data_IF_258731538142
#
_entry.id   IF_258731538142
#
_cell.length_a   1.000
_cell.length_b   1.000
_cell.length_c   1.000
_cell.angle_alpha   90.00
_cell.angle_beta   90.00
_cell.angle_gamma   90.00
#
_symmetry.space_group_name_H-M   'P 1'
#
loop_
_entity.id
_entity.type
_entity.pdbx_description
1 polymer ?
#
# COMPACT_ATOMS: atom_id res chain seq x y z
N UNK A 1 32.03 -3.51 -9.08
CA UNK A 1 31.72 -3.96 -7.43
C UNK A 1 32.82 -2.93 -6.43
N UNK A 2 32.46 -1.61 -6.11
CA UNK A 2 33.36 -1.19 -5.75
C UNK A 2 32.97 -0.78 -4.64
N UNK A 3 34.39 -1.06 -3.27
CA UNK A 3 33.99 -1.38 -2.21
C UNK A 3 33.02 -0.37 -1.41
N UNK A 4 31.90 -0.64 -0.63
CA UNK A 4 31.11 0.05 -0.08
C UNK A 4 31.98 0.34 1.73
N UNK A 5 31.52 1.49 1.87
CA UNK A 5 32.43 1.39 3.47
C UNK A 5 31.96 0.69 4.38
N UNK A 6 32.97 -0.71 4.90
CA UNK A 6 31.97 -1.41 6.15
C UNK A 6 32.52 -1.28 7.67
N UNK A 7 32.23 0.23 7.51
CA UNK A 7 32.47 0.81 8.52
C UNK A 7 30.83 1.75 8.49
N UNK A 8 29.79 1.91 8.33
CA UNK A 8 28.75 2.39 8.28
C UNK A 8 27.56 1.36 8.91
N UNK A 9 27.12 2.19 9.98
CA UNK A 9 26.18 1.49 10.88
C UNK A 9 24.96 1.15 9.94
N UNK A 10 24.06 0.17 10.13
CA UNK A 10 22.56 -0.13 9.89
C UNK A 10 22.03 0.90 9.38
N UNK A 11 21.61 1.69 11.08
CA UNK A 11 20.90 2.78 11.26
C UNK A 11 21.41 4.23 9.92
N UNK A 12 22.14 4.21 9.83
CA UNK A 12 23.45 5.05 9.05
C UNK A 12 23.01 4.89 7.48
N UNK A 13 22.83 3.86 7.03
CA UNK A 13 22.10 3.19 5.91
C UNK A 13 20.67 3.63 5.82
N UNK A 14 20.02 3.12 6.89
CA UNK A 14 18.65 3.58 6.65
C UNK A 14 17.95 4.73 6.31
N UNK A 15 19.08 5.74 7.02
CA UNK A 15 18.84 7.28 7.25
C UNK A 15 19.19 7.78 6.05
N UNK A 16 20.32 7.12 5.10
CA UNK A 16 20.56 7.60 4.15
C UNK A 16 19.71 7.39 2.54
N UNK A 17 18.92 5.57 2.64
CA UNK A 17 17.70 5.33 2.03
C UNK A 17 16.69 6.28 2.27
N UNK A 18 16.71 6.82 3.35
CA UNK A 18 15.21 7.85 3.29
C UNK A 18 15.29 9.24 3.07
N UNK A 19 16.42 9.65 3.03
CA UNK A 19 16.89 11.21 2.95
C UNK A 19 17.53 11.51 1.57
N UNK A 20 17.60 10.88 0.60
CA UNK A 20 18.28 10.74 -1.12
C UNK A 20 18.39 12.31 -0.96
N UNK A 21 20.20 12.29 -0.21
CA UNK A 21 20.34 14.02 -0.43
C UNK A 21 20.37 14.89 -1.40
N UNK A 22 20.18 14.52 -2.42
CA UNK A 22 20.31 15.21 -4.03
C UNK A 22 19.04 15.81 -4.29
N UNK A 23 18.35 14.42 -4.10
CA UNK A 23 16.77 15.09 -4.02
C UNK A 23 16.24 15.89 -3.45
N UNK A 24 16.13 14.84 -2.06
CA UNK A 24 15.42 16.11 -1.01
C UNK A 24 16.11 17.55 -0.51
N UNK A 25 17.28 17.95 -1.07
CA UNK A 25 17.66 19.76 -1.06
C UNK A 25 17.46 20.11 -2.23
N UNK A 26 17.47 19.30 -3.53
CA UNK A 26 16.99 19.92 -4.80
C UNK A 26 15.30 20.76 -4.57
N UNK A 27 14.25 19.76 -4.06
CA UNK A 27 12.84 19.66 -3.78
C UNK A 27 12.43 20.75 -2.22
N UNK A 28 13.71 20.78 -1.79
CA UNK A 28 13.39 21.84 -0.32
C UNK A 28 13.74 23.04 -1.00
N UNK A 29 14.84 23.33 -1.80
CA UNK A 29 15.32 24.78 -1.85
C UNK A 29 13.79 25.17 -3.39
N UNK A 30 13.62 23.77 -3.87
CA UNK A 30 12.26 24.51 -4.92
C UNK A 30 11.37 25.34 -4.02
N UNK A 31 10.74 24.64 -2.95
CA UNK A 31 9.63 24.62 -2.30
C UNK A 31 9.84 25.40 -1.19
N UNK A 32 10.92 25.70 -0.74
CA UNK A 32 11.49 26.34 0.59
C UNK A 32 11.08 26.14 2.11
N UNK A 33 10.77 24.68 1.96
CA UNK A 33 10.64 23.73 3.00
C UNK A 33 10.87 23.83 4.00
N UNK A 34 12.59 23.95 3.92
CA UNK A 34 13.71 24.31 4.93
C UNK A 34 14.12 25.88 5.29
N UNK A 35 13.46 26.68 4.44
CA UNK A 35 13.86 28.24 4.91
C UNK A 35 13.48 29.07 6.09
N UNK A 36 14.49 29.33 6.97
CA UNK A 36 14.50 29.52 8.46
C UNK A 36 14.68 28.25 9.57
N UNK A 37 14.36 27.03 9.19
CA UNK A 37 14.31 26.00 9.84
C UNK A 37 15.97 25.13 10.51
N UNK A 38 15.91 25.84 11.81
CA UNK A 38 17.62 25.77 11.94
C UNK A 38 17.61 24.23 12.29
N UNK A 39 17.11 23.78 13.45
CA UNK A 39 17.39 22.28 13.80
C UNK A 39 16.37 21.04 13.02
N UNK A 40 15.46 21.14 12.58
CA UNK A 40 14.49 19.72 12.75
C UNK A 40 14.35 19.87 10.72
N UNK A 41 15.60 20.25 9.88
CA UNK A 41 15.33 19.97 8.42
C UNK A 41 14.30 18.41 7.94
N UNK A 42 13.73 19.00 6.61
CA UNK A 42 13.25 17.77 6.15
C UNK A 42 13.64 16.27 6.45
N UNK A 43 15.10 15.85 6.38
CA UNK A 43 15.87 14.94 6.07
C UNK A 43 15.67 13.92 7.56
N UNK A 44 15.95 14.83 8.11
CA UNK A 44 15.69 14.76 9.85
C UNK A 44 14.45 14.47 10.37
N UNK A 45 13.56 15.41 10.05
CA UNK A 45 11.86 15.16 10.10
C UNK A 45 11.65 13.65 9.79
N UNK A 46 12.21 13.06 8.49
CA UNK A 46 11.43 11.94 7.94
C UNK A 46 12.41 10.87 8.60
N UNK A 47 13.46 11.05 8.30
CA UNK A 47 14.37 9.68 9.55
C UNK A 47 13.35 9.44 10.63
N UNK A 48 13.48 10.43 11.46
CA UNK A 48 13.25 10.47 12.78
C UNK A 48 11.57 9.82 12.99
N UNK A 49 10.70 10.50 11.91
CA UNK A 49 9.02 9.69 12.28
C UNK A 49 9.42 8.23 11.20
N UNK A 50 10.06 8.12 10.18
CA UNK A 50 10.35 6.88 9.75
C UNK A 50 10.99 5.44 10.68
N UNK A 51 11.85 5.90 11.73
CA UNK A 51 11.96 5.24 12.81
C UNK A 51 11.47 4.92 13.69
N UNK A 52 10.15 5.95 14.32
CA UNK A 52 9.25 5.81 15.23
C UNK A 52 7.99 4.99 14.51
N UNK A 53 7.97 4.68 13.39
CA UNK A 53 7.01 4.16 12.68
C UNK A 53 7.16 2.53 12.76
N UNK A 54 8.88 2.58 12.23
CA UNK A 54 9.54 1.60 12.51
C UNK A 54 9.00 0.38 13.87
N UNK A 55 9.78 1.51 14.98
CA UNK A 55 9.51 0.88 16.21
C UNK A 55 8.66 1.60 17.30
N UNK A 56 7.65 1.46 16.35
CA UNK A 56 6.35 1.61 16.71
C UNK A 56 6.13 2.57 17.95
N UNK A 57 6.67 3.45 17.79
CA UNK A 57 6.65 4.81 19.03
C UNK A 57 5.45 4.91 19.54
N UNK A 58 5.03 5.49 20.60
CA UNK A 58 3.62 5.72 21.18
C UNK A 58 3.44 7.16 21.61
N UNK A 59 3.90 7.97 21.00
CA UNK A 59 4.00 9.56 20.58
C UNK A 59 5.24 10.14 20.53
N UNK A 60 4.67 11.52 20.48
CA UNK A 60 6.06 12.56 20.60
C UNK A 60 6.87 12.80 21.73
N UNK A 61 6.72 12.59 22.57
CA UNK A 61 7.42 12.41 23.56
C UNK A 61 8.35 11.27 24.06
N UNK A 62 8.08 10.01 23.14
CA UNK A 62 8.99 9.04 22.86
C UNK A 62 10.30 9.10 21.76
N UNK A 63 9.84 10.02 20.81
CA UNK A 63 10.22 10.67 19.88
C UNK A 63 11.36 11.41 20.22
N UNK A 64 10.90 12.59 21.19
CA UNK A 64 11.73 13.42 21.66
C UNK A 64 13.09 12.51 22.43
N UNK A 65 12.96 11.73 22.92
CA UNK A 65 13.73 10.59 23.88
C UNK A 65 14.47 9.94 22.97
N UNK A 66 14.04 9.17 22.18
CA UNK A 66 14.92 8.36 21.38
C UNK A 66 16.29 9.37 21.18
N UNK A 67 16.17 10.55 21.23
CA UNK A 67 17.62 11.41 20.68
C UNK A 67 18.78 11.32 21.61
N UNK A 68 17.86 10.72 23.69
CA UNK A 68 19.52 10.58 24.45
C UNK A 68 19.96 8.75 23.91
N UNK A 69 19.77 8.23 22.64
CA UNK A 69 20.52 7.38 22.04
C UNK A 69 21.85 7.99 21.13
N UNK A 70 22.76 7.46 21.74
CA UNK A 70 24.22 8.50 21.22
C UNK A 70 24.58 8.34 19.74
N UNK A 71 23.85 6.95 19.04
CA UNK A 71 24.00 6.57 17.87
C UNK A 71 22.86 7.04 16.74
N UNK A 72 21.55 7.37 17.43
CA UNK A 72 20.55 8.05 16.74
C UNK A 72 20.52 9.52 16.36
N UNK A 73 21.41 9.95 18.20
CA UNK A 73 21.85 11.18 17.89
C UNK A 73 22.84 11.86 16.69
N UNK A 74 24.27 10.98 16.61
CA UNK A 74 24.78 11.01 15.63
C UNK A 74 24.66 10.88 14.71
N UNK A 75 23.94 10.38 14.00
CA UNK A 75 23.21 9.42 12.52
C UNK A 75 22.13 10.57 12.24
N UNK A 76 21.43 11.47 13.22
CA UNK A 76 20.71 12.13 12.84
C UNK A 76 21.11 13.68 12.52
N UNK A 77 22.65 13.92 13.38
CA UNK A 77 22.64 15.16 13.49
C UNK A 77 22.21 16.32 14.62
N UNK A 78 21.75 15.80 15.55
CA UNK A 78 20.69 16.26 16.41
C UNK A 78 20.50 15.72 17.74
N UNK A 79 21.22 16.69 18.52
CA UNK A 79 21.20 16.42 19.59
C UNK A 79 20.00 16.04 20.37
N UNK A 80 18.91 16.97 20.42
CA UNK A 80 17.78 16.88 21.14
C UNK A 80 16.84 18.21 20.44
N UNK A 81 15.55 17.10 20.56
CA UNK A 81 14.57 18.01 20.21
C UNK A 81 13.31 17.94 20.94
N UNK A 82 12.45 19.17 21.21
CA UNK A 82 11.17 19.17 21.85
C UNK A 82 10.18 18.56 21.15
N UNK A 83 9.02 17.84 21.34
CA UNK A 83 8.14 17.17 20.77
C UNK A 83 6.92 17.72 20.74
N UNK A 84 7.04 19.28 21.25
CA UNK A 84 6.18 20.19 20.05
C UNK A 84 6.50 20.90 18.76
N UNK A 85 7.90 20.85 19.15
CA UNK A 85 8.55 21.56 17.35
C UNK A 85 8.19 20.00 16.73
N UNK A 86 8.56 18.47 16.94
CA UNK A 86 8.39 17.71 15.93
C UNK A 86 6.87 18.13 15.54
N UNK A 87 5.86 18.12 16.46
CA UNK A 87 4.56 18.46 16.46
C UNK A 87 4.29 19.40 15.12
N UNK A 88 4.40 20.51 15.56
CA UNK A 88 4.71 21.95 14.65
C UNK A 88 5.41 21.31 13.47
N UNK A 89 6.51 20.62 12.96
CA UNK A 89 6.94 20.88 11.74
C UNK A 89 6.47 19.54 10.95
N UNK A 90 6.01 18.53 11.59
CA UNK A 90 5.04 17.98 11.20
C UNK A 90 3.83 18.42 10.51
N UNK A 91 3.41 19.25 10.92
CA UNK A 91 2.30 19.85 10.59
C UNK A 91 2.49 21.37 9.74
N UNK A 92 3.54 21.55 9.51
CA UNK A 92 4.12 22.58 8.44
C UNK A 92 4.81 22.08 7.08
N UNK A 93 5.04 21.12 7.03
CA UNK A 93 5.58 20.79 5.79
C UNK A 93 4.56 20.36 4.95
N UNK A 94 4.71 21.44 4.02
CA UNK A 94 3.30 20.77 2.64
C UNK A 94 3.34 19.00 2.34
N UNK A 95 2.73 19.05 2.11
CA UNK A 95 1.76 17.25 1.88
C UNK A 95 2.77 16.88 0.36
N UNK A 96 2.32 17.89 -0.47
CA UNK A 96 2.96 17.95 -1.62
C UNK A 96 4.79 18.14 -1.90
N UNK A 97 5.04 18.28 -0.53
CA UNK A 97 6.44 17.82 -0.78
C UNK A 97 6.89 16.08 -0.44
N UNK A 98 5.95 15.56 0.14
CA UNK A 98 6.05 14.32 0.83
C UNK A 98 5.48 13.54 -0.45
N UNK A 99 4.54 13.72 -1.21
CA UNK A 99 3.93 13.42 -2.15
C UNK A 99 4.98 13.12 -3.46
N UNK A 100 5.90 14.29 -3.85
CA UNK A 100 6.52 14.24 -4.66
C UNK A 100 7.90 13.68 -4.78
N UNK A 101 8.27 13.57 -3.29
CA UNK A 101 9.28 12.88 -2.63
C UNK A 101 8.71 11.02 -2.91
N UNK A 102 7.57 10.58 -2.41
CA UNK A 102 7.11 9.29 -2.55
C UNK A 102 6.77 9.04 -4.03
N UNK A 103 6.32 10.04 -5.00
CA UNK A 103 6.35 9.40 -6.29
C UNK A 103 7.74 9.41 -6.92
N UNK A 104 8.77 9.79 -6.53
CA UNK A 104 10.24 9.86 -7.09
C UNK A 104 10.67 8.36 -6.66
N UNK A 105 10.86 8.52 -5.25
CA UNK A 105 11.16 6.73 -4.82
C UNK A 105 10.52 6.01 -5.16
N UNK A 106 9.23 5.71 -5.74
CA UNK A 106 8.56 4.73 -6.19
C UNK A 106 8.56 4.21 -7.60
N UNK A 107 8.60 5.43 -8.49
CA UNK A 107 9.65 5.02 -9.54
C UNK A 107 10.68 4.28 -9.72
N UNK A 108 11.89 4.92 -8.57
CA UNK A 108 13.10 4.18 -8.55
C UNK A 108 12.68 2.91 -8.06
N UNK A 109 12.06 2.30 -7.84
CA UNK A 109 11.04 0.96 -6.87
C UNK A 109 10.86 0.36 -8.12
N UNK A 110 10.27 0.81 -9.11
CA UNK A 110 9.48 0.78 -9.86
C UNK A 110 10.67 -0.02 -10.84
N UNK A 111 11.17 0.69 -11.23
CA UNK A 111 12.58 0.44 -12.34
C UNK A 111 13.55 -0.46 -12.25
N UNK A 112 14.21 -0.27 -10.63
CA UNK A 112 14.64 -1.47 -10.04
C UNK A 112 14.36 -3.15 -10.12
N UNK A 113 12.75 -3.02 -10.04
CA UNK A 113 12.25 -4.05 -9.80
C UNK A 113 12.18 -4.59 -11.72
N UNK A 114 12.41 -3.69 -12.56
CA UNK A 114 12.03 -4.01 -13.58
C UNK A 114 10.54 -4.52 -14.31
N UNK A 115 9.54 -3.35 -13.67
CA UNK A 115 8.64 -3.14 -14.15
C UNK A 115 8.22 -2.74 -15.19
N UNK A 116 8.95 -2.40 -16.30
CA UNK A 116 8.19 -2.00 -17.11
C UNK A 116 6.97 -2.77 -17.87
N UNK A 117 6.38 -2.01 -19.11
CA UNK A 117 4.83 -2.31 -19.45
C UNK A 117 4.78 -3.87 -20.53
N UNK A 118 5.90 -4.07 -20.07
CA UNK A 118 5.98 -5.49 -20.69
C UNK A 118 6.04 -7.14 -20.38
N UNK A 119 6.32 -6.75 -18.96
CA UNK A 119 5.95 -7.98 -18.45
C UNK A 119 5.14 -8.25 -17.85
N UNK A 120 4.26 -9.36 -18.52
CA UNK A 120 3.11 -10.19 -18.48
C UNK A 120 1.91 -9.42 -17.98
N UNK A 121 0.29 -10.05 -17.26
CA UNK A 121 -0.83 -9.71 -16.86
C UNK A 121 0.02 -8.89 -15.87
N UNK A 122 0.42 -9.31 -14.93
CA UNK A 122 0.77 -9.08 -13.39
C UNK A 122 1.41 -7.46 -13.61
N UNK A 123 2.17 -7.11 -14.54
CA UNK A 123 2.42 -5.63 -14.57
C UNK A 123 1.51 -4.62 -15.20
N UNK A 124 0.50 -5.20 -15.81
CA UNK A 124 -0.71 -4.60 -15.99
C UNK A 124 -1.73 -4.00 -15.11
N UNK A 125 -1.85 -4.71 -13.75
CA UNK A 125 -2.54 -4.11 -12.71
C UNK A 125 -2.32 -3.16 -11.73
N UNK A 126 -3.54 -2.49 -11.40
CA UNK A 126 -3.33 -1.52 -10.51
C UNK A 126 -4.91 -1.87 -9.73
N UNK A 127 -4.65 -2.21 -8.43
CA UNK A 127 -5.26 -2.22 -7.63
C UNK A 127 -5.65 -0.96 -6.63
N UNK A 128 -6.92 -0.85 -6.53
CA UNK A 128 -7.72 0.36 -6.10
C UNK A 128 -8.46 0.06 -5.04
N UNK A 129 -8.60 0.89 -3.41
CA UNK A 129 -9.22 0.02 -2.31
C UNK A 129 -9.00 1.15 -1.37
N UNK A 130 -9.96 1.24 -0.56
CA UNK A 130 -9.97 2.05 0.24
C UNK A 130 -9.68 1.78 1.80
N UNK A 131 -9.21 2.14 2.75
CA UNK A 131 -9.54 1.38 3.93
C UNK A 131 -9.54 2.58 5.48
N UNK A 132 -10.59 2.61 6.07
CA UNK A 132 -10.93 3.67 6.97
C UNK A 132 -10.45 3.48 8.11
N UNK A 133 -9.71 4.41 8.69
CA UNK A 133 -8.79 5.07 9.80
C UNK A 133 -9.98 5.57 11.01
N UNK A 134 -10.24 4.82 11.89
CA UNK A 134 -11.25 5.48 12.94
C UNK A 134 -10.21 6.39 13.71
N UNK A 135 -10.98 7.82 14.34
CA UNK A 135 -10.11 8.37 14.94
C UNK A 135 -11.30 9.26 16.26
N UNK A 136 -10.22 9.63 17.33
CA UNK A 136 -11.18 10.24 18.44
C UNK A 136 -11.70 11.43 17.87
N UNK A 137 -13.05 11.77 17.70
CA UNK A 137 -13.83 13.04 17.49
C UNK A 137 -12.74 14.43 18.36
N UNK A 138 -13.12 14.30 19.23
CA UNK A 138 -12.12 15.47 20.07
C UNK A 138 -10.98 16.01 19.92
N UNK A 139 -10.04 14.92 19.43
CA UNK A 139 -8.87 15.58 18.89
C UNK A 139 -8.64 15.41 17.37
N UNK A 140 -9.50 15.35 16.56
CA UNK A 140 -9.59 15.30 15.15
C UNK A 140 -11.33 15.62 14.45
N UNK A 141 -11.64 17.09 15.02
CA UNK A 141 -12.56 17.75 14.31
C UNK A 141 -12.99 17.94 13.35
N UNK A 142 -11.67 18.32 12.87
CA UNK A 142 -11.58 18.19 10.69
C UNK A 142 -12.24 16.55 10.22
N UNK A 143 -11.90 15.53 10.67
CA UNK A 143 -12.48 14.32 10.46
C UNK A 143 -13.90 13.78 10.89
N UNK A 144 -14.88 14.56 11.52
CA UNK A 144 -16.03 14.13 11.71
C UNK A 144 -16.77 13.55 11.24
N UNK A 145 -17.90 12.28 10.79
CA UNK A 145 -18.24 12.04 9.85
C UNK A 145 -19.73 11.55 10.56
N UNK A 146 -19.59 11.38 11.51
CA UNK A 146 -20.96 10.97 12.54
C UNK A 146 -20.79 11.75 14.04
N UNK A 147 -21.80 12.32 14.69
CA UNK A 147 -22.08 13.01 15.72
C UNK A 147 -21.25 12.60 16.95
N UNK A 148 -20.61 11.60 16.88
CA UNK A 148 -20.04 10.49 18.13
C UNK A 148 -18.52 9.84 16.88
N UNK A 149 -18.72 9.63 15.93
CA UNK A 149 -17.54 9.03 15.22
C UNK A 149 -16.57 10.07 14.56
N UNK A 150 -15.48 9.89 14.42
CA UNK A 150 -14.18 10.65 13.59
C UNK A 150 -13.79 9.56 12.59
N UNK A 151 -13.16 9.63 11.56
CA UNK A 151 -12.29 9.07 11.02
C UNK A 151 -12.04 9.55 9.23
N UNK A 152 -10.62 8.93 9.06
CA UNK A 152 -10.42 8.84 7.78
C UNK A 152 -10.82 7.82 6.99
N UNK A 153 -10.58 7.43 5.46
CA UNK A 153 -10.63 7.02 4.64
C UNK A 153 -8.88 7.41 3.66
N UNK A 154 -8.35 6.22 3.65
CA UNK A 154 -7.25 6.28 3.12
C UNK A 154 -7.57 5.71 1.58
N UNK A 155 -7.58 6.10 0.76
CA UNK A 155 -7.47 5.57 -0.96
C UNK A 155 -6.36 4.95 -1.16
N UNK A 156 -6.17 4.09 -2.07
CA UNK A 156 -4.53 3.65 -2.16
C UNK A 156 -5.00 2.70 -3.93
N UNK A 157 -4.03 3.41 -4.67
CA UNK A 157 -3.61 2.66 -5.90
C UNK A 157 -2.30 1.89 -5.51
N UNK A 158 -2.08 0.39 -5.65
CA UNK A 158 -1.06 -0.31 -5.70
C UNK A 158 -1.13 -0.82 -7.19
N UNK A 159 0.34 -1.22 -6.96
CA UNK A 159 1.09 -2.43 -8.16
C UNK A 159 1.46 -3.26 -7.96
N UNK A 160 1.01 -4.07 -8.63
CA UNK A 160 0.95 -5.90 -8.57
C UNK A 160 2.47 -5.83 -9.18
N UNK A 161 3.32 -7.20 -8.89
CA UNK A 161 4.35 -7.62 -9.29
C UNK A 161 4.80 -8.89 -8.82
N UNK A 162 5.61 -9.86 -9.72
CA UNK A 162 5.96 -11.43 -9.39
C UNK A 162 6.38 -11.33 -8.01
N UNK A 163 7.10 -10.25 -6.71
CA UNK A 163 7.16 -10.38 -5.78
C UNK A 163 6.85 -9.50 -4.44
N UNK A 164 5.30 -9.12 -5.29
CA UNK A 164 4.85 -8.58 -4.03
C UNK A 164 4.14 -7.11 -4.96
N UNK A 165 3.76 -6.05 -4.08
CA UNK A 165 3.23 -4.86 -4.80
C UNK A 165 3.98 -3.46 -4.12
N UNK A 166 3.67 -2.90 -5.25
CA UNK A 166 4.23 -1.13 -4.67
C UNK A 166 3.04 -0.19 -4.44
N UNK A 167 3.09 0.81 -3.85
CA UNK A 167 1.93 1.47 -3.44
C UNK A 167 2.68 2.67 -4.62
N UNK A 168 1.26 3.00 -5.33
CA UNK A 168 1.58 3.88 -6.61
C UNK A 168 0.93 4.84 -6.34
N UNK A 169 0.02 5.62 -5.75
CA UNK A 169 -0.95 6.43 -5.08
C UNK A 169 -1.84 6.37 -4.18
N UNK A 170 -1.64 7.39 -3.42
CA UNK A 170 -2.40 7.62 -2.36
C UNK A 170 -3.45 9.23 -2.50
N UNK A 171 -4.84 8.87 -1.73
CA UNK A 171 -5.76 10.11 -1.58
C UNK A 171 -6.31 9.94 -0.31
N UNK A 172 -6.22 10.91 0.85
CA UNK A 172 -7.01 11.09 2.57
C UNK A 172 -7.91 11.74 1.92
N UNK A 173 -9.08 11.35 2.68
CA UNK A 173 -10.01 11.80 2.54
C UNK A 173 -10.76 11.87 4.42
N UNK A 174 -11.79 12.76 4.88
CA UNK A 174 -12.65 12.15 5.97
C UNK A 174 -13.53 10.83 5.18
N UNK A 175 -14.28 10.23 6.31
CA UNK A 175 -14.80 8.91 6.24
C UNK A 175 -16.06 9.31 5.22
N UNK A 176 -16.62 10.14 5.54
CA UNK A 176 -17.99 10.73 5.27
C UNK A 176 -18.35 10.54 3.65
N UNK A 177 -17.18 10.97 2.70
CA UNK A 177 -17.36 10.64 1.31
C UNK A 177 -17.51 9.42 0.68
N UNK A 178 -18.74 9.00 -0.41
CA UNK A 178 -18.32 7.69 -0.63
C UNK A 178 -17.43 7.04 -1.24
N UNK A 179 -16.40 5.90 -1.46
CA UNK A 179 -15.58 5.76 -2.30
C UNK A 179 -15.27 6.07 -3.74
N UNK A 180 -16.20 5.80 -4.70
CA UNK A 180 -16.62 6.14 -6.09
C UNK A 180 -16.55 7.09 -6.55
N UNK A 181 -16.43 8.39 -5.23
CA UNK A 181 -15.82 10.03 -5.63
C UNK A 181 -14.25 10.20 -5.98
N UNK A 182 -13.70 9.34 -5.60
CA UNK A 182 -12.00 9.11 -5.70
C UNK A 182 -11.86 8.38 -6.79
N UNK A 183 -12.29 7.62 -7.65
CA UNK A 183 -12.32 7.02 -8.43
C UNK A 183 -11.29 8.00 -9.97
N UNK A 184 -11.68 8.58 -10.33
CA UNK A 184 -11.12 9.61 -11.59
C UNK A 184 -9.73 10.43 -10.53
N UNK A 185 -9.52 10.20 -9.35
CA UNK A 185 -7.97 10.54 -8.75
C UNK A 185 -7.24 9.17 -9.12
N UNK A 186 -7.63 8.05 -8.97
CA UNK A 186 -6.95 6.71 -8.42
C UNK A 186 -7.00 5.82 -10.16
N UNK A 187 -7.93 6.00 -11.24
CA UNK A 187 -7.55 5.31 -11.84
C UNK A 187 -6.70 5.65 -13.26
N UNK A 188 -5.77 4.88 -13.78
CA UNK A 188 -5.08 4.75 -14.46
C UNK A 188 -5.53 4.24 -16.23
N UNK A 189 -5.52 5.70 -16.97
CA UNK A 189 -6.09 5.80 -18.37
C UNK A 189 -4.73 5.13 -19.47
N UNK A 190 -3.31 4.37 -18.71
CA UNK A 190 -2.91 4.46 -20.08
C UNK A 190 -3.22 2.99 -20.35
N UNK A 191 -2.59 3.04 -22.13
CA UNK A 191 -3.15 1.96 -22.47
C UNK A 191 -2.32 0.56 -21.74
N UNK A 192 -3.59 -0.45 -22.08
CA UNK A 192 -3.60 -2.17 -21.53
C UNK A 192 -2.89 -1.93 -19.44
N UNK A 193 -3.05 -0.84 -19.01
CA UNK A 193 -3.52 -0.75 -17.79
C UNK A 193 -4.62 -1.48 -17.15
N UNK A 194 -4.70 -1.94 -16.49
CA UNK A 194 -5.89 -2.52 -15.87
C UNK A 194 -6.78 -2.09 -14.07
N UNK A 195 -7.43 -1.48 -14.33
CA UNK A 195 -8.11 -1.81 -12.78
C UNK A 195 -8.82 -2.31 -11.92
N UNK A 196 -8.30 -2.12 -11.34
CA UNK A 196 -9.07 -3.61 -10.67
C UNK A 196 -9.72 -3.29 -9.29
N UNK A 197 -10.92 -3.20 -9.15
CA UNK A 197 -11.19 -2.51 -7.76
C UNK A 197 -12.72 -3.33 -7.49
N UNK A 198 -13.27 -3.00 -5.79
CA UNK A 198 -14.03 -3.81 -5.55
C UNK A 198 -15.17 -2.97 -5.87
N UNK A 199 -16.50 -4.04 -5.64
CA UNK A 199 -18.00 -3.59 -5.81
C UNK A 199 -18.50 -2.13 -5.36
N UNK A 200 -17.81 -1.74 -4.24
CA UNK A 200 -18.13 0.04 -3.48
C UNK A 200 -17.71 0.90 -4.54
N UNK A 201 -17.11 0.60 -5.39
CA UNK A 201 -17.17 1.71 -6.53
C UNK A 201 -17.76 1.92 -7.83
N UNK A 202 -18.99 0.50 -8.04
CA UNK A 202 -19.96 0.90 -8.87
C UNK A 202 -20.62 2.37 -9.11
N UNK A 203 -20.42 2.29 -10.60
CA UNK A 203 -20.85 3.68 -11.40
C UNK A 203 -21.10 3.37 -12.20
N UNK A 204 -22.01 2.74 -12.80
CA UNK A 204 -22.66 2.57 -14.41
C UNK A 204 -22.46 4.20 -15.63
N UNK A 205 -22.51 4.87 -15.07
CA UNK A 205 -22.30 6.45 -15.86
C UNK A 205 -20.73 6.15 -15.90
N UNK A 206 -20.11 6.38 -14.90
CA UNK A 206 -18.35 6.01 -14.80
C UNK A 206 -18.07 4.86 -15.48
N UNK A 207 -18.71 3.64 -15.82
CA UNK A 207 -18.07 2.44 -16.58
C UNK A 207 -18.43 2.91 -18.15
N UNK A 208 -19.30 3.57 -18.46
CA UNK A 208 -19.50 4.17 -20.24
C UNK A 208 -18.54 5.34 -20.39
N UNK A 209 -18.10 6.00 -19.38
CA UNK A 209 -16.91 6.63 -19.41
C UNK A 209 -15.74 6.45 -19.78
N UNK A 210 -15.35 5.29 -18.88
CA UNK A 210 -14.06 4.45 -19.07
C UNK A 210 -14.35 3.14 -20.52
N UNK A 211 -15.14 3.28 -20.88
CA UNK A 211 -15.74 2.21 -22.19
C UNK A 211 -15.02 3.10 -23.14
N UNK A 212 -15.56 4.66 -23.40
CA UNK A 212 -15.80 5.78 -24.13
C UNK A 212 -13.82 6.05 -24.03
N UNK A 213 -13.21 6.16 -22.95
CA UNK A 213 -11.67 5.72 -23.09
C UNK A 213 -10.97 5.30 -22.99
N UNK A 214 -11.31 3.87 -23.32
CA UNK A 214 -10.56 2.56 -23.29
C UNK A 214 -10.00 2.39 -22.30
N UNK A 215 -10.69 2.49 -21.11
CA UNK A 215 -9.78 2.55 -19.60
C UNK A 215 -9.97 1.24 -19.34
N UNK A 216 -9.13 0.35 -18.99
CA UNK A 216 -9.68 -0.93 -18.32
C UNK A 216 -10.02 -0.94 -17.11
N UNK A 217 -10.77 -2.34 -17.03
CA UNK A 217 -11.67 -2.10 -15.55
C UNK A 217 -11.80 -3.73 -15.43
N UNK A 218 -11.68 -3.85 -14.39
CA UNK A 218 -12.34 -5.76 -13.71
C UNK A 218 -12.82 -4.81 -12.27
N UNK A 219 -13.95 -5.75 -11.93
CA UNK A 219 -15.08 -5.34 -10.84
C UNK A 219 -15.77 -6.34 -10.49
N UNK A 220 -16.46 -6.51 -9.19
CA UNK A 220 -17.31 -6.92 -8.66
C UNK A 220 -18.75 -6.59 -8.83
N UNK A 221 -19.63 -7.35 -9.21
CA UNK A 221 -21.21 -6.80 -9.80
C UNK A 221 -21.69 -7.19 -8.19
N UNK A 222 -22.67 -6.67 -7.74
CA UNK A 222 -23.77 -6.53 -6.33
C UNK A 222 -24.83 -7.76 -6.78
N UNK A 223 -25.28 -8.61 -5.93
CA UNK A 223 -26.05 -9.62 -6.25
C UNK A 223 -27.55 -9.50 -6.62
N UNK A 224 -27.86 -8.03 -6.55
CA UNK A 224 -29.49 -7.35 -6.89
C UNK A 224 -29.14 -6.71 -8.34
N UNK A 225 -28.07 -6.26 -8.76
CA UNK A 225 -27.82 -5.90 -10.22
C UNK A 225 -28.47 -6.17 -11.16
N UNK A 226 -29.31 -5.49 -12.14
CA UNK A 226 -30.24 -5.72 -13.01
C UNK A 226 -29.31 -5.77 -14.27
N UNK A 227 -29.89 -7.61 -15.13
CA UNK A 227 -28.40 -7.57 -16.08
C UNK A 227 -29.83 -8.22 -17.31
N UNK A 228 -29.03 -7.85 -18.23
CA UNK A 228 -29.87 -8.52 -19.60
C UNK A 228 -28.43 -8.85 -20.10
N UNK A 229 -28.64 -10.15 -20.89
CA UNK A 229 -27.79 -11.06 -21.75
C UNK A 229 -28.12 -10.93 -22.66
N UNK A 230 -26.97 -10.61 -23.33
CA UNK A 230 -26.95 -10.36 -24.74
C UNK A 230 -26.73 -11.83 -25.66
N UNK A 231 -25.36 -12.51 -25.07
CA UNK A 231 -24.39 -13.23 -25.68
C UNK A 231 -23.98 -14.00 -24.96
N UNK A 232 -24.47 -15.30 -24.78
CA UNK A 232 -23.52 -16.50 -23.82
C UNK A 232 -22.17 -16.72 -24.87
N UNK A 233 -21.24 -16.89 -23.89
CA UNK A 233 -19.79 -17.50 -24.68
C UNK A 233 -19.76 -18.87 -24.08
N UNK A 234 -18.85 -19.38 -25.10
CA UNK A 234 -18.35 -20.72 -24.39
C UNK A 234 -17.53 -20.63 -23.29
N UNK A 235 -18.09 -21.70 -22.53
CA UNK A 235 -17.22 -22.46 -21.31
C UNK A 235 -16.92 -23.31 -21.08
N UNK A 236 -15.36 -23.30 -20.70
CA UNK A 236 -15.03 -24.95 -20.56
C UNK A 236 -15.29 -25.70 -19.44
N UNK A 237 -15.99 -26.40 -19.53
CA UNK A 237 -17.20 -27.56 -18.44
C UNK A 237 -15.90 -27.88 -17.54
N UNK A 238 -15.04 -28.19 -17.65
CA UNK A 238 -13.46 -28.39 -16.71
C UNK A 238 -13.10 -27.18 -15.69
N UNK A 239 -13.38 -25.86 -15.95
CA UNK A 239 -13.01 -24.77 -15.43
C UNK A 239 -13.71 -24.46 -14.04
N UNK A 240 -13.45 -23.60 -13.35
CA UNK A 240 -14.31 -22.88 -12.12
C UNK A 240 -15.33 -22.04 -12.66
N UNK A 241 -15.29 -21.92 -14.04
CA UNK A 241 -16.18 -20.73 -14.61
C UNK A 241 -17.63 -21.70 -14.73
N UNK A 242 -18.65 -20.23 -14.32
CA UNK A 242 -19.90 -20.88 -14.22
C UNK A 242 -20.58 -20.91 -15.26
N UNK A 243 -20.39 -18.77 -15.69
CA UNK A 243 -21.03 -18.49 -17.12
C UNK A 243 -20.03 -17.68 -17.40
N UNK A 244 -20.23 -17.28 -18.24
CA UNK A 244 -19.19 -15.92 -19.57
C UNK A 244 -20.21 -15.39 -20.18
N UNK A 245 -20.56 -14.00 -20.25
CA UNK A 245 -21.48 -14.04 -21.39
C UNK A 245 -21.30 -12.11 -21.46
N UNK A 246 -22.08 -11.65 -22.74
CA UNK A 246 -21.77 -10.27 -22.77
C UNK A 246 -23.56 -9.97 -21.85
N UNK A 247 -23.32 -8.67 -21.81
CA UNK A 247 -24.45 -8.14 -20.73
C UNK A 247 -24.14 -6.71 -21.12
N UNK A 248 -25.31 -6.42 -20.98
CA UNK A 248 -26.00 -4.45 -20.37
C UNK A 248 -26.30 -4.89 -18.87
N UNK A 249 -26.26 -3.46 -18.33
CA UNK A 249 -26.64 -3.24 -16.88
C UNK A 249 -27.37 -2.46 -16.89
N UNK A 250 -28.42 -2.32 -15.87
CA UNK A 250 -29.61 -1.73 -15.46
C UNK A 250 -30.87 -1.62 -16.33
N UNK A 251 -31.77 -0.62 -16.31
CA UNK A 251 -32.76 -0.76 -16.99
C UNK A 251 -33.15 0.87 -17.15
N UNK A 252 -34.14 1.33 -18.12
CA UNK A 252 -34.17 2.47 -18.75
C UNK A 252 -33.34 3.41 -18.64
N UNK A 253 -33.58 4.85 -17.83
CA UNK A 253 -32.69 6.03 -18.39
C UNK A 253 -31.60 5.25 -17.56
N UNK A 254 -31.46 4.02 -16.46
CA UNK A 254 -29.78 3.63 -16.32
C UNK A 254 -29.23 2.98 -16.74
N UNK A 255 -29.88 1.99 -17.91
CA UNK A 255 -29.03 1.09 -18.75
C UNK A 255 -27.71 1.61 -19.38
N UNK A 256 -27.01 1.11 -19.18
CA UNK A 256 -25.74 1.31 -19.76
C UNK A 256 -25.24 1.57 -21.39
N UNK A 257 -24.79 2.36 -21.83
CA UNK A 257 -24.59 2.74 -22.90
C UNK A 257 -23.94 1.12 -23.69
N UNK A 258 -22.81 0.68 -22.84
CA UNK A 258 -21.56 -0.02 -23.86
C UNK A 258 -21.92 -1.21 -23.07
N UNK A 259 -21.66 -2.41 -23.53
CA UNK A 259 -22.11 -3.63 -23.27
C UNK A 259 -20.45 -4.43 -22.46
N UNK A 260 -20.70 -4.85 -21.75
CA UNK A 260 -19.68 -5.58 -20.46
C UNK A 260 -19.61 -6.96 -20.70
N UNK A 261 -18.46 -7.73 -20.13
CA UNK A 261 -18.52 -8.86 -19.82
C UNK A 261 -18.93 -9.47 -18.52
N UNK A 262 -19.40 -10.55 -18.38
CA UNK A 262 -20.26 -10.58 -16.79
C UNK A 262 -19.53 -12.52 -17.00
N UNK A 263 -18.41 -12.89 -15.93
CA UNK A 263 -17.80 -13.69 -15.38
C UNK A 263 -18.32 -14.21 -14.12
N UNK A 264 -18.80 -15.36 -14.40
CA UNK A 264 -19.71 -15.73 -13.08
C UNK A 264 -18.93 -16.91 -12.43
N UNK A 265 -18.44 -17.32 -11.16
CA UNK A 265 -17.59 -18.22 -10.34
C UNK A 265 -17.69 -18.27 -9.40
N UNK A 266 -17.56 -19.19 -8.55
CA UNK A 266 -17.73 -19.22 -6.98
C UNK A 266 -16.32 -18.81 -6.16
N UNK A 267 -16.76 -18.70 -4.74
CA UNK A 267 -15.45 -18.83 -3.80
C UNK A 267 -15.45 -20.34 -3.24
N UNK A 268 -14.30 -20.51 -2.55
CA UNK A 268 -13.90 -21.34 -1.84
C UNK A 268 -15.51 -21.80 -0.86
N UNK A 269 -16.51 -21.18 -0.54
CA UNK A 269 -17.87 -21.71 0.18
C UNK A 269 -18.92 -21.94 -0.57
N UNK A 270 -18.14 -21.94 -2.27
CA UNK A 270 -19.59 -21.97 -2.44
C UNK A 270 -20.35 -21.02 -3.03
N UNK A 271 -19.97 -19.37 -2.70
CA UNK A 271 -21.03 -18.38 -2.77
C UNK A 271 -20.60 -17.74 -4.47
N UNK A 272 -21.67 -17.55 -5.19
CA UNK A 272 -21.56 -16.64 -6.53
C UNK A 272 -20.85 -15.75 -6.33
N UNK A 273 -19.57 -15.35 -7.35
CA UNK A 273 -18.52 -14.35 -7.43
C UNK A 273 -18.67 -13.93 -8.90
N UNK A 274 -19.49 -12.43 -9.25
CA UNK A 274 -19.95 -11.83 -10.45
C UNK A 274 -18.83 -11.25 -10.62
N UNK A 275 -18.19 -11.29 -11.60
CA UNK A 275 -16.90 -10.29 -12.21
C UNK A 275 -17.15 -9.61 -13.29
N UNK A 276 -17.15 -8.76 -13.34
CA UNK A 276 -17.66 -7.54 -14.50
C UNK A 276 -16.25 -6.92 -15.08
N UNK A 277 -16.43 -6.71 -16.61
CA UNK A 277 -15.31 -6.54 -16.97
C UNK A 277 -15.78 -5.34 -18.59
N UNK A 278 -14.86 -4.39 -18.75
CA UNK A 278 -14.47 -4.55 -20.36
C UNK A 278 -13.37 -4.97 -21.05
N UNK A 279 -12.35 -6.09 -20.50
CA UNK A 279 -11.41 -6.04 -20.93
C UNK A 279 -11.92 -7.99 -21.75
N UNK A 280 -11.59 -7.82 -23.56
CA UNK A 280 -11.63 -9.04 -23.74
C UNK A 280 -10.48 -9.77 -24.34
N UNK A 281 -9.15 -9.50 -23.88
CA UNK A 281 -7.98 -9.60 -24.90
C UNK A 281 -7.95 -10.74 -23.33
N UNK A 282 -8.44 -11.16 -22.65
CA UNK A 282 -7.99 -12.23 -21.67
C UNK A 282 -9.07 -13.59 -21.48
N UNK A 283 -8.93 -14.54 -21.09
CA UNK A 283 -9.75 -15.70 -20.82
C UNK A 283 -10.62 -15.13 -19.82
N UNK A 284 -11.58 -16.16 -19.23
CA UNK A 284 -12.14 -16.10 -18.36
C UNK A 284 -11.93 -16.46 -16.86
N UNK A 285 -11.17 -17.50 -16.94
CA UNK A 285 -10.06 -17.87 -15.80
C UNK A 285 -9.11 -16.70 -15.10
N UNK A 286 -7.99 -16.61 -16.30
CA UNK A 286 -7.31 -15.05 -16.26
C UNK A 286 -7.82 -13.94 -15.73
N UNK A 287 -9.50 -13.23 -16.41
CA UNK A 287 -9.86 -12.12 -15.40
C UNK A 287 -10.59 -12.57 -14.10
N UNK A 288 -10.94 -14.61 -13.58
CA UNK A 288 -11.03 -14.85 -11.90
C UNK A 288 -9.49 -14.54 -11.89
N UNK A 289 -8.80 -14.86 -12.02
CA UNK A 289 -7.52 -15.02 -11.34
C UNK A 289 -7.08 -12.96 -11.42
N UNK A 290 -7.21 -12.14 -12.04
CA UNK A 290 -6.79 -10.76 -12.48
C UNK A 290 -8.11 -10.47 -10.86
N UNK A 291 -9.30 -10.69 -10.71
CA UNK A 291 -10.02 -10.01 -9.45
C UNK A 291 -9.55 -10.67 -8.51
N UNK A 292 -9.26 -12.04 -7.91
CA UNK A 292 -8.35 -12.65 -6.87
C UNK A 292 -7.35 -11.67 -5.96
N UNK A 293 -6.37 -11.31 -7.74
CA UNK A 293 -5.19 -10.24 -7.21
C UNK A 293 -5.74 -9.16 -6.08
N UNK A 294 -7.05 -8.79 -6.08
CA UNK A 294 -7.59 -7.39 -5.44
C UNK A 294 -7.51 -7.73 -4.13
N UNK A 295 -7.36 -8.94 -3.47
CA UNK A 295 -6.88 -9.13 -1.68
C UNK A 295 -5.36 -8.56 -1.85
N UNK A 296 -4.51 -8.62 -2.59
CA UNK A 296 -3.39 -7.62 -1.68
C UNK A 296 -3.15 -6.46 -1.55
N UNK A 297 -3.91 -5.69 -2.18
CA UNK A 297 -4.13 -4.49 -1.28
C UNK A 297 -4.60 -4.38 -0.25
N UNK A 298 -5.63 -5.11 0.41
CA UNK A 298 -6.01 -5.74 1.86
C UNK A 298 -5.19 -5.96 2.59
N UNK A 299 -4.84 -6.95 2.24
CA UNK A 299 -3.09 -7.37 2.99
C UNK A 299 -2.06 -6.52 3.33
N UNK A 300 -1.88 -5.26 2.31
CA UNK A 300 -0.90 -4.60 1.79
C UNK A 300 -1.56 -3.56 3.11
N UNK A 301 -2.47 -2.79 3.03
CA UNK A 301 -3.54 -1.97 3.84
C UNK A 301 -3.23 -2.78 6.10
N UNK A 302 -3.26 -3.77 5.46
CA UNK A 302 -3.43 -4.61 7.04
C UNK A 302 -1.58 -4.76 7.64
N UNK A 303 -0.99 -4.73 6.50
CA UNK A 303 0.78 -4.65 6.82
C UNK A 303 1.28 -3.08 7.38
N UNK A 304 1.01 -2.09 6.58
CA UNK A 304 1.05 -1.10 7.24
C UNK A 304 0.81 -0.06 8.24
N UNK A 305 -1.00 -0.69 8.38
CA UNK A 305 -1.36 -0.76 9.99
C UNK A 305 -0.68 -1.26 10.95
N UNK A 306 -0.43 -2.63 10.85
CA UNK A 306 0.13 -3.38 11.53
C UNK A 306 2.19 -2.93 12.25
N UNK A 307 2.51 -2.30 10.88
CA UNK A 307 4.04 -2.00 10.89
C UNK A 307 4.35 -0.73 11.11
N UNK A 308 3.95 0.13 10.14
CA UNK A 308 3.97 1.55 10.10
C UNK A 308 3.42 2.67 10.62
N UNK A 309 2.88 2.08 12.29
CA UNK A 309 2.04 3.04 13.18
C UNK A 309 0.59 3.97 12.61
N UNK A 310 0.53 3.06 11.84
CA UNK A 310 -0.77 4.27 10.64
C UNK A 310 -2.09 4.36 11.25
N UNK A 311 -2.57 3.70 12.15
CA UNK A 311 -3.67 3.48 12.98
C UNK A 311 -3.56 4.82 14.39
N UNK A 312 -2.32 5.37 14.72
CA UNK A 312 -1.91 6.31 15.52
C UNK A 312 -0.80 7.31 15.34
N UNK A 313 -1.78 8.50 14.97
CA UNK A 313 -1.11 9.74 14.48
C UNK A 313 -0.42 10.31 15.31
N UNK A 314 0.80 11.05 15.37
CA UNK A 314 1.44 11.91 15.96
C UNK A 314 1.12 13.19 16.21
N UNK A 315 0.44 13.55 15.05
CA UNK A 315 -0.52 14.56 14.64
C UNK A 315 -1.67 15.05 14.63
N UNK A 316 -2.77 16.10 15.46
CA UNK A 316 -3.61 16.30 15.20
C UNK A 316 -4.39 17.29 13.73
N UNK A 317 -3.30 17.89 12.66
CA UNK A 317 -4.38 18.30 11.43
C UNK A 317 -4.52 17.24 10.78
N UNK A 318 -5.30 17.59 9.93
CA UNK A 318 -4.91 16.86 8.58
C UNK A 318 -3.70 16.87 7.73
N UNK A 319 -3.03 18.08 7.80
CA UNK A 319 -1.47 17.45 7.03
C UNK A 319 -1.08 16.88 7.75
N UNK A 320 -0.78 16.92 9.08
CA UNK A 320 0.04 16.27 9.85
C UNK A 320 -0.43 15.03 9.73
N UNK A 321 -1.13 14.17 9.71
CA UNK A 321 -1.95 12.86 9.37
C UNK A 321 -1.71 12.46 8.53
N UNK A 322 -1.91 13.10 6.94
CA UNK A 322 -1.32 13.20 5.98
C UNK A 322 0.15 12.52 5.72
N UNK A 323 0.57 14.12 6.31
CA UNK A 323 2.32 13.74 5.93
C UNK A 323 2.80 12.23 6.61
N UNK A 324 2.40 12.17 8.16
CA UNK A 324 2.90 10.67 8.95
C UNK A 324 2.50 9.54 7.86
N UNK A 325 1.30 8.92 6.98
CA UNK A 325 0.85 8.52 5.95
C UNK A 325 2.16 8.53 4.79
N UNK A 326 2.34 9.49 3.96
CA UNK A 326 3.12 9.45 2.94
C UNK A 326 4.47 8.94 3.60
N UNK A 327 4.87 9.36 4.59
CA UNK A 327 6.65 8.89 5.22
C UNK A 327 6.22 7.85 5.78
N UNK A 328 4.89 6.55 5.92
CA UNK A 328 4.68 5.41 5.63
C UNK A 328 4.99 4.52 4.55
N UNK A 329 4.10 5.47 3.53
CA UNK A 329 4.89 4.55 2.19
C UNK A 329 6.03 4.98 1.93
N UNK A 330 6.75 6.16 2.06
CA UNK A 330 8.41 6.37 1.65
C UNK A 330 9.16 5.39 2.35
N UNK A 331 8.58 4.76 3.70
CA UNK A 331 9.18 4.00 4.62
C UNK A 331 9.00 2.44 4.04
N UNK A 332 7.77 1.72 3.37
CA UNK A 332 7.41 1.05 2.54
C UNK A 332 8.24 0.75 1.54
N UNK A 333 8.56 1.79 0.50
CA UNK A 333 9.33 1.56 -0.57
C UNK A 333 10.62 1.27 -0.13
N UNK A 334 11.25 2.35 0.75
CA UNK A 334 12.84 2.36 1.04
C UNK A 334 13.20 0.49 1.63
N UNK A 335 12.52 0.52 2.17
CA UNK A 335 12.37 -1.07 2.90
C UNK A 335 12.43 -1.81 1.83
N UNK A 336 11.55 -2.43 0.16
CA UNK A 336 11.59 -2.62 -0.57
C UNK A 336 12.48 -2.46 -1.66
N UNK A 337 13.31 -1.36 -1.43
CA UNK A 337 14.09 -1.09 -2.21
C UNK A 337 15.73 -1.70 -1.58
N UNK A 338 15.80 -2.02 0.16
CA UNK A 338 16.56 -2.30 0.43
C UNK A 338 16.86 -4.19 0.40
N UNK A 339 15.28 -4.79 0.39
CA UNK A 339 15.42 -5.86 -0.02
C UNK A 339 16.01 -6.58 -1.38
N UNK A 340 15.66 -5.39 -2.35
CA UNK A 340 16.35 -5.84 -3.85
C UNK A 340 17.46 -5.64 -3.92
N UNK A 341 18.02 -4.73 -3.48
CA UNK A 341 19.57 -4.07 -3.25
C UNK A 341 20.65 -5.08 -2.09
N UNK A 342 19.81 -6.05 -1.68
CA UNK A 342 20.33 -7.00 -0.81
C UNK A 342 20.60 -8.21 -1.54
N UNK A 343 19.34 -8.21 -2.64
CA UNK A 343 19.04 -10.05 -3.24
C UNK A 343 18.62 -10.76 -2.31
N UNK A 344 17.89 -9.88 -1.25
CA UNK A 344 17.25 -10.94 -0.03
C UNK A 344 15.52 -11.23 -0.52
N UNK A 345 15.42 -13.00 -0.82
CA UNK A 345 14.26 -13.27 -1.14
C UNK A 345 13.00 -14.22 -0.01
N UNK A 346 13.46 -13.32 1.06
CA UNK A 346 12.58 -13.76 2.08
C UNK A 346 11.64 -12.48 2.57
N UNK A 347 10.80 -12.68 3.63
CA UNK A 347 9.95 -11.97 4.12
C UNK A 347 10.57 -10.26 4.27
N UNK A 348 9.18 -8.95 3.39
CA UNK A 348 9.59 -7.70 3.78
C UNK A 348 9.51 -7.47 5.35
N UNK A 349 8.62 -8.52 6.29
CA UNK A 349 8.66 -8.75 7.83
C UNK A 349 9.92 -9.24 8.41
N UNK A 350 10.47 -10.29 8.07
CA UNK A 350 11.82 -10.82 8.37
C UNK A 350 12.61 -10.15 8.29
N UNK A 351 12.81 -9.31 7.03
CA UNK A 351 13.82 -8.16 6.88
C UNK A 351 13.70 -7.05 7.79
N UNK A 352 12.39 -6.45 7.87
CA UNK A 352 12.27 -5.32 8.93
C UNK A 352 12.42 -5.50 10.21
N UNK A 353 12.31 -6.44 10.74
CA UNK A 353 12.51 -7.08 12.36
C UNK A 353 14.51 -7.53 12.46
N UNK A 354 14.84 -8.08 11.30
CA UNK A 354 15.78 -7.94 11.29
C UNK A 354 16.60 -6.70 11.39
N UNK A 355 16.29 -5.69 10.28
CA UNK A 355 16.92 -4.68 10.50
C UNK A 355 17.17 -4.11 11.80
N UNK A 356 15.28 -3.79 12.24
CA UNK A 356 15.64 -3.41 13.96
C UNK A 356 16.10 -3.50 14.96
N UNK A 357 16.50 -5.26 14.83
CA UNK A 357 17.42 -5.88 15.52
C UNK A 357 19.43 -5.52 15.26
N UNK A 358 19.44 -4.81 14.30
CA UNK A 358 20.76 -4.77 13.99
C UNK A 358 21.16 -3.28 13.79
N UNK A 359 20.19 -2.65 13.77
CA UNK A 359 20.28 -0.59 13.99
C UNK A 359 21.69 -0.48 13.91
N UNK A 360 22.50 -1.14 15.35
CA UNK A 360 23.17 -0.48 16.07
C UNK A 360 24.60 -1.12 15.17
N UNK A 361 24.19 -2.04 14.97
CA UNK A 361 25.49 -3.13 14.05
C UNK A 361 25.91 -2.67 12.53
N UNK A 362 27.02 -2.97 12.11
CA UNK A 362 27.47 -2.95 10.75
C UNK A 362 26.33 -3.14 10.03
N UNK A 363 26.17 -2.55 8.60
CA UNK A 363 25.58 -2.76 7.69
C UNK A 363 25.90 -4.14 6.88
N UNK A 364 27.14 -4.08 6.96
CA UNK A 364 27.49 -5.71 7.09
C UNK A 364 27.18 -6.68 7.31
N UNK A 365 27.30 -6.69 8.80
CA UNK A 365 26.85 -7.80 10.01
C UNK A 365 25.50 -7.65 9.56
N UNK A 366 24.64 -6.35 9.12
CA UNK A 366 23.37 -7.03 8.94
C UNK A 366 23.03 -8.13 7.74
N UNK A 367 23.28 -7.78 6.84
CA UNK A 367 23.65 -8.36 5.51
C UNK A 367 24.00 -10.01 5.98
N UNK A 368 24.88 -9.71 6.09
CA UNK A 368 25.68 -11.42 6.41
C UNK A 368 24.76 -12.25 7.11
N UNK A 369 24.00 -11.41 8.28
CA UNK A 369 22.88 -12.15 9.04
C UNK A 369 21.62 -12.63 7.85
N UNK A 370 21.39 -11.13 7.39
CA UNK A 370 20.24 -11.21 6.33
C UNK A 370 19.98 -12.66 5.60
N UNK A 371 21.14 -12.82 4.89
CA UNK A 371 21.81 -13.33 3.74
C UNK A 371 22.05 -15.46 4.36
N UNK A 372 22.19 -15.09 5.45
CA UNK A 372 22.72 -16.29 5.89
C UNK A 372 21.67 -17.63 5.80
N UNK A 373 22.39 -18.63 5.26
CA UNK A 373 21.49 -19.61 4.60
C UNK A 373 21.25 -20.55 6.30
N UNK A 374 19.97 -21.21 6.52
CA UNK A 374 20.36 -22.25 7.56
C UNK A 374 21.05 -23.24 7.35
N UNK A 375 21.71 -23.78 8.21
CA UNK A 375 22.93 -24.77 8.58
C UNK A 375 22.23 -26.21 8.32
N UNK A 376 21.03 -26.17 8.96
CA UNK A 376 20.40 -27.60 8.40
C UNK A 376 19.05 -27.16 8.42
N UNK A 377 18.61 -27.36 7.01
CA UNK A 377 16.87 -28.15 6.98
C UNK A 377 16.33 -28.67 8.03
N UNK A 378 15.73 -27.56 9.02
CA UNK A 378 15.05 -28.83 10.53
C UNK A 378 13.92 -29.01 9.44
N UNK A 379 13.19 -30.11 9.33
CA UNK A 379 11.99 -30.22 8.72
C UNK A 379 10.93 -30.24 9.94
N UNK A 380 10.47 -28.73 9.51
CA UNK A 380 9.65 -27.57 10.97
C UNK A 380 8.93 -28.37 11.48
N UNK A 381 8.45 -28.79 12.71
CA UNK A 381 7.87 -29.69 13.50
C UNK A 381 6.06 -28.99 12.60
N UNK A 382 6.23 -27.47 11.76
CA UNK A 382 4.72 -26.94 11.68
C UNK A 382 5.14 -26.88 10.26
N UNK A 383 3.94 -27.44 9.25
CA UNK A 383 3.87 -26.93 7.77
C UNK A 383 2.79 -26.33 8.07
N UNK A 384 2.86 -25.07 7.29
CA UNK A 384 2.09 -24.10 7.42
C UNK A 384 1.52 -24.70 6.48
N UNK A 385 0.04 -24.99 6.87
CA UNK A 385 -0.86 -24.86 5.68
C UNK A 385 -1.33 -23.50 4.72
N UNK A 386 -1.24 -23.27 4.05
CA UNK A 386 -1.15 -22.13 3.70
C UNK A 386 -2.83 -21.32 3.20
N UNK A 387 -3.08 -22.71 2.80
CA UNK A 387 -4.72 -22.52 2.08
C UNK A 387 -5.76 -22.25 3.44
N UNK A 388 -5.05 -22.68 4.44
CA UNK A 388 -5.90 -23.10 5.58
C UNK A 388 -5.62 -21.24 6.59
N UNK A 389 -4.44 -21.14 6.15
CA UNK A 389 -4.05 -19.74 7.05
C UNK A 389 -4.85 -18.59 6.30
N UNK A 390 -4.50 -19.09 4.83
CA UNK A 390 -5.73 -17.91 3.61
C UNK A 390 -7.03 -18.13 4.67
N UNK A 391 -7.73 -19.06 4.53
CA UNK A 391 -9.61 -19.32 4.52
C UNK A 391 -9.39 -18.49 6.10
N UNK A 392 -8.84 -18.54 6.97
CA UNK A 392 -8.81 -17.97 8.70
C UNK A 392 -8.94 -16.81 8.56
N UNK A 393 -8.23 -16.17 7.08
CA UNK A 393 -7.55 -14.77 7.17
C UNK A 393 -8.77 -14.12 5.95
N UNK A 394 -8.98 -14.59 5.32
CA UNK A 394 -10.22 -14.32 4.48
C UNK A 394 -11.61 -14.37 5.15
N UNK A 395 -11.97 -15.28 6.09
CA UNK A 395 -13.48 -14.99 7.19
C UNK A 395 -12.96 -13.67 7.99
N UNK A 396 -11.90 -13.75 8.93
CA UNK A 396 -11.51 -12.43 9.50
C UNK A 396 -11.33 -11.31 9.08
N UNK A 397 -11.64 -11.05 7.62
CA UNK A 397 -11.30 -9.88 6.81
C UNK A 397 -12.62 -9.53 6.40
N UNK A 398 -13.73 -10.90 6.23
CA UNK A 398 -15.09 -10.75 5.66
C UNK A 398 -16.48 -10.29 6.85
N UNK A 399 -15.64 -11.14 8.14
CA UNK A 399 -15.88 -10.34 9.40
C UNK A 399 -15.84 -9.20 9.88
N UNK A 400 -15.32 -8.34 9.20
CA UNK A 400 -14.81 -6.78 9.72
C UNK A 400 -13.86 -7.24 10.82
N UNK A 401 -13.32 -8.14 11.15
CA UNK A 401 -12.44 -8.74 12.32
C UNK A 401 -11.04 -8.62 11.78
N UNK A 402 -10.73 -7.01 11.25
CA UNK A 402 -9.00 -6.96 10.72
C UNK A 402 -8.86 -6.73 12.18
N UNK A 403 -8.68 -5.65 12.74
CA UNK A 403 -8.28 -5.80 14.56
C UNK A 403 -7.15 -6.79 15.21
N UNK A 404 -8.19 -8.09 14.85
CA UNK A 404 -7.61 -9.70 15.65
C UNK A 404 -7.26 -10.27 14.57
N UNK A 405 -6.22 -10.33 13.39
CA UNK A 405 -5.89 -11.20 12.45
C UNK A 405 -4.81 -11.72 13.17
N UNK A 406 -4.51 -12.60 12.95
CA UNK A 406 -3.52 -13.79 13.47
C UNK A 406 -2.11 -13.17 12.67
N UNK A 407 -1.44 -12.34 13.74
CA UNK A 407 -0.06 -11.82 13.14
C UNK A 407 1.22 -12.71 12.63
N UNK A 408 1.57 -13.58 13.17
CA UNK A 408 2.46 -14.20 12.91
C UNK A 408 2.98 -15.04 11.55
N UNK A 409 2.85 -15.07 10.13
CA UNK A 409 2.30 -15.92 9.67
C UNK A 409 2.38 -15.38 7.96
N UNK A 410 1.90 -14.71 7.76
CA UNK A 410 1.75 -13.96 6.37
C UNK A 410 1.79 -12.54 5.90
N UNK A 411 2.46 -12.59 4.99
CA UNK A 411 3.69 -11.61 4.49
C UNK A 411 3.05 -11.07 3.22
N UNK A 412 2.08 -9.89 3.05
CA UNK A 412 1.63 -9.82 2.02
C UNK A 412 2.34 -9.59 0.70
N UNK A 413 3.49 -9.68 0.51
CA UNK A 413 4.73 -9.55 -0.25
C UNK A 413 4.79 -10.59 -1.17
N UNK A 414 4.55 -11.80 -0.22
CA UNK A 414 4.45 -12.87 -0.91
C UNK A 414 3.41 -14.28 -0.71
N UNK A 415 2.87 -13.97 -1.86
CA UNK A 415 1.50 -14.47 -2.52
C UNK A 415 2.06 -15.20 -3.27
#
# INVERSE_FOLDING_TARGET
>A
MQGKDTTKSTLNQLFEELSDQKLLKQLCKELGVDKYVKKLKLDKLLALIALAQLRQYKGLREISSCLNDEEISKALNLDSIHASTISRRLASVPTKMLETFFLRLKNECIANIGLNATEGLLGRLHLIDSSTISLCVTKYRWAEFRRTKGGIKVHLRIRVHDGGVIPDKMVMTPAKPADRTQMDALVVEEPDAINVFDRGYLDYKQFDQYCDNQILFVTRLKENAIIEVMTELNVNPESAIKKDAIVFLGKNNQRMKHPLRLIETEDTEGNPIRILTNVTDLTAVELADVYRHRWKIELFFKWIKQHLKVKHFFGHSDQAVENQLYIALITFCVLIKLQKNSGYTGTLLELTRLLLACLHGSFSDFLAKLLRKPLKSSRGRRILNHDLIFEHTYEQVMTENIDFLYDSTYDPIIL
#
